data_IF_003700245751
#
_entry.id   IF_003700245751
#
_cell.length_a   1.000
_cell.length_b   1.000
_cell.length_c   1.000
_cell.angle_alpha   90.00
_cell.angle_beta   90.00
_cell.angle_gamma   90.00
#
_symmetry.space_group_name_H-M   'P 1'
#
loop_
_entity.id
_entity.type
_entity.pdbx_description
1 polymer ?
#
# COMPACT_ATOMS: atom_id res chain seq x y z
N UNK A 1 18.68 23.51 -42.75
CA UNK A 1 17.84 23.00 -42.55
C UNK A 1 18.88 21.39 -41.90
N UNK A 2 18.30 20.75 -41.55
CA UNK A 2 18.85 19.40 -40.19
C UNK A 2 19.73 20.29 -39.68
N UNK A 3 19.38 19.42 -37.78
CA UNK A 3 18.17 18.22 -37.57
C UNK A 3 18.20 18.31 -36.08
N UNK A 4 17.21 18.67 -35.76
CA UNK A 4 16.26 18.69 -34.17
C UNK A 4 16.94 17.23 -33.40
N UNK A 5 18.05 17.52 -33.07
CA UNK A 5 17.90 16.24 -31.59
C UNK A 5 17.02 16.15 -30.65
N UNK A 6 16.03 15.89 -30.96
CA UNK A 6 15.10 15.40 -30.01
C UNK A 6 15.44 14.64 -28.89
N UNK A 7 16.43 14.95 -27.97
CA UNK A 7 17.17 13.95 -26.81
C UNK A 7 15.65 13.48 -25.88
N UNK A 8 15.14 11.97 -26.45
CA UNK A 8 14.35 11.98 -26.07
C UNK A 8 14.16 11.36 -24.43
N UNK A 9 13.23 12.12 -23.48
CA UNK A 9 13.15 11.58 -22.21
C UNK A 9 13.34 10.06 -21.89
N UNK A 10 14.07 9.82 -21.11
CA UNK A 10 14.35 8.52 -20.98
C UNK A 10 12.78 7.86 -20.25
N UNK A 11 12.15 7.33 -20.37
CA UNK A 11 11.06 6.25 -19.96
C UNK A 11 11.06 5.92 -18.27
N UNK A 12 10.39 6.67 -17.37
CA UNK A 12 10.29 6.56 -16.15
C UNK A 12 9.52 4.88 -16.28
N UNK A 13 9.59 4.13 -16.90
CA UNK A 13 9.13 2.71 -16.88
C UNK A 13 9.78 1.87 -15.97
N UNK A 14 9.55 2.24 -14.72
CA UNK A 14 9.18 1.12 -13.51
C UNK A 14 8.98 1.50 -12.23
N UNK A 15 7.59 2.10 -12.48
CA UNK A 15 6.51 1.56 -11.26
C UNK A 15 5.24 2.31 -11.98
N UNK A 16 3.62 1.73 -11.90
CA UNK A 16 2.92 2.21 -12.37
C UNK A 16 2.13 3.66 -11.71
N UNK A 17 2.36 4.54 -12.58
CA UNK A 17 2.16 5.67 -12.06
C UNK A 17 0.90 6.27 -11.48
N UNK A 18 -0.84 5.16 -12.26
CA UNK A 18 -1.63 5.96 -12.21
C UNK A 18 -2.81 4.65 -12.37
N UNK A 19 -2.60 3.24 -11.85
CA UNK A 19 -3.01 2.25 -11.43
C UNK A 19 -2.81 2.28 -10.03
N UNK A 20 -4.07 2.29 -8.59
CA UNK A 20 -4.06 2.07 -7.35
C UNK A 20 -3.47 0.60 -7.70
N UNK A 21 -2.42 0.57 -7.13
CA UNK A 21 -1.59 -0.86 -6.69
C UNK A 21 -2.37 -1.27 -5.62
N UNK A 22 -2.80 -2.56 -6.06
CA UNK A 22 -3.82 -3.29 -4.30
C UNK A 22 -3.35 -2.52 -3.31
N UNK A 23 -1.77 -3.51 -3.45
CA UNK A 23 -0.91 -3.25 -2.09
C UNK A 23 -0.96 -1.35 -1.50
N UNK A 24 -0.80 -0.46 -2.46
CA UNK A 24 -1.64 1.05 -2.18
C UNK A 24 -2.77 1.50 -2.32
N UNK A 25 -3.71 0.82 -2.73
CA UNK A 25 -5.44 0.77 -2.11
C UNK A 25 -6.02 0.28 -0.63
N UNK A 26 -5.04 -0.95 -0.42
CA UNK A 26 -4.98 -1.83 0.86
C UNK A 26 -4.21 -0.73 2.20
N UNK A 27 -2.81 -0.24 1.60
CA UNK A 27 -2.77 0.72 2.91
C UNK A 27 -2.72 2.05 3.38
N UNK A 28 -3.88 2.30 1.98
CA UNK A 28 -4.80 3.45 2.36
C UNK A 28 -6.10 3.21 3.30
N UNK A 29 -6.43 2.11 3.39
CA UNK A 29 -7.72 1.45 3.86
C UNK A 29 -7.38 1.15 5.16
N UNK A 30 -5.99 1.02 5.63
CA UNK A 30 -5.57 0.47 6.43
C UNK A 30 -5.51 1.86 7.90
N UNK A 31 -4.95 3.06 6.93
CA UNK A 31 -4.52 4.15 7.42
C UNK A 31 -6.25 4.71 8.02
N UNK A 32 -6.89 4.88 7.25
CA UNK A 32 -8.53 5.14 7.07
C UNK A 32 -9.57 4.95 8.37
N UNK A 33 -9.00 3.27 8.12
CA UNK A 33 -9.73 2.53 9.13
C UNK A 33 -8.67 2.82 10.63
N UNK A 34 -7.84 2.89 10.69
CA UNK A 34 -6.73 2.90 12.05
C UNK A 34 -7.28 4.86 12.51
N UNK A 35 -7.63 5.64 11.16
CA UNK A 35 -7.67 7.04 12.66
C UNK A 35 -9.05 7.29 12.29
N UNK A 36 -9.97 6.09 11.81
CA UNK A 36 -11.10 6.15 12.42
C UNK A 36 -11.89 4.88 13.49
N UNK A 37 -10.55 4.94 14.45
CA UNK A 37 -10.62 4.19 15.73
C UNK A 37 -11.28 2.81 15.51
N UNK A 38 -10.88 1.94 14.47
CA UNK A 38 -11.36 0.76 14.07
C UNK A 38 -11.15 -0.16 15.02
N UNK A 39 -12.10 -0.72 15.83
CA UNK A 39 -11.13 -1.81 16.73
C UNK A 39 -10.66 -1.13 18.00
N UNK A 40 -9.82 -2.57 18.66
CA UNK A 40 -9.57 -1.64 19.88
C UNK A 40 -7.68 -1.44 19.66
N UNK A 41 -7.45 -0.65 20.85
CA UNK A 41 -5.78 -0.18 20.57
C UNK A 41 -4.57 -1.26 20.39
N UNK A 42 -5.04 -2.51 20.98
CA UNK A 42 -4.73 -3.43 20.99
C UNK A 42 -4.35 -4.39 19.34
N UNK A 43 -5.32 -4.15 18.25
CA UNK A 43 -5.71 -4.44 17.25
C UNK A 43 -5.08 -3.55 16.32
N UNK A 44 -5.59 -2.41 16.67
CA UNK A 44 -4.91 -0.85 15.58
C UNK A 44 -2.97 -1.33 16.20
N UNK A 45 -2.47 -1.70 16.74
CA UNK A 45 -1.12 -1.48 16.73
C UNK A 45 -0.82 -2.99 16.40
N UNK A 46 -1.49 -4.02 15.89
CA UNK A 46 -1.08 -4.89 15.44
C UNK A 46 -1.22 -4.55 13.42
N UNK A 47 -2.59 -4.00 13.11
CA UNK A 47 -2.66 -3.84 12.52
C UNK A 47 -1.34 -2.33 11.37
N UNK A 48 -1.13 -2.00 12.24
CA UNK A 48 -0.18 -0.63 12.06
C UNK A 48 1.66 -1.67 12.07
N UNK A 49 1.25 -2.66 12.49
CA UNK A 49 3.18 -3.67 12.20
C UNK A 49 2.84 -4.25 11.20
N UNK A 50 1.56 -4.57 10.75
CA UNK A 50 1.86 -5.14 9.59
C UNK A 50 1.39 -4.17 8.48
N UNK A 51 0.96 -3.65 8.66
CA UNK A 51 0.90 -1.75 7.34
C UNK A 51 2.42 -1.62 7.20
N UNK A 52 3.85 -1.54 8.38
CA UNK A 52 4.79 -1.32 8.33
C UNK A 52 5.50 -2.43 7.38
N UNK A 53 5.43 -3.61 7.56
CA UNK A 53 5.57 -5.07 6.91
C UNK A 53 4.94 -4.95 5.32
N UNK A 54 4.00 -4.35 5.40
CA UNK A 54 3.71 -4.47 3.71
C UNK A 54 4.69 -3.09 2.76
N UNK A 55 4.86 -2.37 3.77
CA UNK A 55 5.39 -1.08 3.35
C UNK A 55 6.64 -1.49 2.91
N UNK A 56 7.34 -2.15 3.67
CA UNK A 56 8.99 -2.52 3.46
C UNK A 56 8.97 -3.50 2.73
N UNK A 57 7.50 -4.73 2.34
CA UNK A 57 7.77 -5.31 1.03
C UNK A 57 7.79 -4.69 -0.47
N UNK A 58 6.22 -3.54 -0.18
CA UNK A 58 6.03 -2.93 -1.42
C UNK A 58 7.77 -2.41 -1.85
N UNK A 59 8.60 -1.15 -0.87
CA UNK A 59 9.79 -0.92 -1.28
C UNK A 59 10.59 -2.21 -1.84
N UNK A 60 10.77 -3.18 -1.31
CA UNK A 60 11.28 -4.41 -2.00
C UNK A 60 11.02 -4.75 -3.36
N UNK A 61 9.79 -4.72 -3.64
CA UNK A 61 9.33 -4.69 -5.29
C UNK A 61 8.40 -6.56 -4.70
N UNK A 62 8.40 -6.59 -3.55
CA UNK A 62 7.39 -8.05 -3.32
C UNK A 62 5.96 -7.62 -2.98
N UNK A 63 4.94 -7.00 -3.84
CA UNK A 63 3.89 -6.73 -4.36
C UNK A 63 3.05 -7.84 -3.44
N UNK A 64 3.00 -9.34 -3.99
CA UNK A 64 2.71 -10.23 -3.15
C UNK A 64 2.45 -10.05 -2.01
N UNK A 65 3.41 -9.96 -1.09
CA UNK A 65 4.07 -9.66 0.38
C UNK A 65 3.17 -8.64 1.05
N UNK A 66 3.37 -7.57 0.32
CA UNK A 66 2.59 -6.42 0.49
C UNK A 66 1.02 -6.55 0.66
N UNK A 67 0.70 -7.26 -0.68
CA UNK A 67 -1.24 -7.90 -0.56
C UNK A 67 -1.40 -8.57 0.67
N UNK A 68 -0.67 -9.62 0.83
CA UNK A 68 -0.90 -10.61 1.83
C UNK A 68 -0.89 -9.82 3.25
N UNK A 69 0.48 -8.73 3.88
CA UNK A 69 0.10 -8.29 4.75
C UNK A 69 -1.30 -7.22 5.17
N UNK A 70 -1.59 -6.56 3.48
CA UNK A 70 -2.71 -5.10 3.70
C UNK A 70 -3.70 -6.12 4.36
N UNK A 71 -3.60 -7.08 3.37
CA UNK A 71 -5.61 -7.89 3.66
C UNK A 71 -5.47 -8.46 5.43
N UNK A 72 -4.32 -8.72 5.62
CA UNK A 72 -4.27 -9.73 7.19
C UNK A 72 -4.61 -7.91 7.89
N UNK A 73 -3.66 -6.96 7.78
CA UNK A 73 -4.59 -5.93 8.18
C UNK A 73 -6.01 -5.78 8.25
N UNK A 74 -6.41 -5.06 7.37
CA UNK A 74 -8.10 -5.01 7.18
C UNK A 74 -8.84 -6.23 7.50
N UNK A 75 -8.35 -7.33 7.52
CA UNK A 75 -9.20 -8.43 8.13
C UNK A 75 -9.39 -8.50 9.76
N UNK A 76 -7.99 -8.17 10.51
CA UNK A 76 -8.04 -7.69 11.65
C UNK A 76 -8.79 -6.71 12.03
N UNK A 77 -9.04 -5.30 11.64
CA UNK A 77 -10.03 -3.98 11.37
C UNK A 77 -11.65 -4.18 11.58
N UNK A 78 -11.73 -5.35 10.62
CA UNK A 78 -13.10 -5.54 9.97
C UNK A 78 -13.46 -6.48 11.51
N UNK A 79 -13.18 -7.26 11.65
CA UNK A 79 -13.44 -8.11 13.19
C UNK A 79 -13.41 -7.41 13.61
N UNK A 80 -13.26 -6.85 14.33
CA UNK A 80 -13.19 -5.46 16.24
C UNK A 80 -14.24 -5.06 15.75
N UNK A 81 -14.69 -4.36 14.53
CA UNK A 81 -16.10 -3.26 14.37
C UNK A 81 -17.24 -4.32 13.94
N UNK A 82 -17.14 -5.64 14.33
CA UNK A 82 -18.73 -6.31 13.91
C UNK A 82 -19.50 -7.22 15.11
N UNK A 83 -18.68 -6.29 16.12
CA UNK A 83 -19.10 -6.39 18.28
C UNK A 83 -20.31 -5.67 18.17
#
# INVERSE_FOLDING_TARGET
>A
MKRTALLITAALLASPAFAADLCSDNLQKIDAAVQSNAGTAQTQDQAMRLQEKAIQAQQSGDTKACIAQTEKALKLLKQSGKS
#
